data_IF_611656307969
#
_entry.id   IF_611656307969
#
_cell.length_a   1.000
_cell.length_b   1.000
_cell.length_c   1.000
_cell.angle_alpha   90.00
_cell.angle_beta   90.00
_cell.angle_gamma   90.00
#
_symmetry.space_group_name_H-M   'P 1'
#
loop_
_entity.id
_entity.type
_entity.pdbx_description
1 polymer ?
#
# COMPACT_ATOMS: atom_id res chain seq x y z
N UNK A 1 -46.43 27.23 -8.04
CA UNK A 1 -47.35 26.09 -7.95
C UNK A 1 -46.25 24.76 -7.88
N UNK A 2 -45.86 24.32 -6.62
CA UNK A 2 -45.09 23.13 -6.68
C UNK A 2 -45.98 21.86 -6.44
N UNK A 3 -45.64 20.75 -6.64
CA UNK A 3 -46.37 19.73 -7.50
C UNK A 3 -46.05 18.82 -6.27
N UNK A 4 -45.99 19.06 -5.07
CA UNK A 4 -45.53 17.60 -3.95
C UNK A 4 -46.28 15.97 -4.35
N UNK A 5 -44.87 15.88 -5.20
CA UNK A 5 -45.19 14.64 -5.29
C UNK A 5 -44.89 13.36 -4.13
N UNK A 6 -45.43 13.13 -3.39
CA UNK A 6 -45.08 12.28 -2.38
C UNK A 6 -44.79 10.40 -2.73
N UNK A 7 -43.54 10.22 -2.64
CA UNK A 7 -43.70 8.85 -3.15
C UNK A 7 -44.05 8.18 -2.52
N UNK A 8 -44.68 6.70 -2.43
CA UNK A 8 -45.06 6.14 -1.25
C UNK A 8 -43.96 5.38 -1.07
N UNK A 9 -44.00 5.10 0.48
CA UNK A 9 -42.97 4.33 1.16
C UNK A 9 -43.49 2.91 0.94
N UNK A 10 -42.66 2.23 -0.21
CA UNK A 10 -43.10 0.90 -0.62
C UNK A 10 -42.58 0.19 0.94
N UNK A 11 -42.97 -0.57 1.72
CA UNK A 11 -42.43 -1.58 2.99
C UNK A 11 -42.64 -3.01 1.81
N UNK A 12 -41.59 -3.37 1.44
CA UNK A 12 -41.18 -4.81 0.70
C UNK A 12 -40.97 -5.95 1.88
N UNK A 13 -42.24 -6.15 2.37
CA UNK A 13 -42.81 -7.40 2.77
C UNK A 13 -43.05 -7.93 1.95
N UNK A 14 -42.06 -8.46 1.23
CA UNK A 14 -42.49 -10.03 -0.16
C UNK A 14 -43.28 -11.08 0.50
N UNK A 15 -44.28 -10.87 -0.39
CA UNK A 15 -45.67 -11.78 -0.32
C UNK A 15 -45.40 -13.18 -0.51
N UNK A 16 -45.45 -14.31 -0.51
CA UNK A 16 -45.22 -15.67 -1.04
C UNK A 16 -45.73 -16.09 -2.60
N UNK A 17 -46.89 -14.94 -3.29
CA UNK A 17 -47.56 -14.81 -4.29
C UNK A 17 -46.05 -13.84 -5.43
N UNK A 18 -45.70 -12.86 -4.82
CA UNK A 18 -44.55 -12.03 -5.54
C UNK A 18 -43.61 -13.06 -6.21
N UNK A 19 -42.91 -14.04 -5.85
CA UNK A 19 -42.44 -14.75 -6.36
C UNK A 19 -42.47 -15.31 -7.85
N UNK A 20 -44.00 -15.17 -8.05
CA UNK A 20 -44.26 -15.92 -9.64
C UNK A 20 -44.70 -14.38 -10.90
N UNK A 21 -44.49 -13.34 -10.13
CA UNK A 21 -44.89 -11.86 -11.18
C UNK A 21 -43.55 -11.87 -11.83
N UNK A 22 -43.74 -11.90 -13.01
CA UNK A 22 -43.03 -11.87 -14.47
C UNK A 22 -42.20 -10.76 -14.11
N UNK A 23 -42.46 -9.29 -13.87
CA UNK A 23 -41.60 -8.03 -13.88
C UNK A 23 -40.73 -7.86 -12.96
N UNK A 24 -40.67 -8.62 -12.05
CA UNK A 24 -39.44 -8.70 -11.05
C UNK A 24 -38.41 -9.48 -11.46
N UNK A 25 -38.31 -10.91 -12.18
CA UNK A 25 -37.30 -11.78 -12.86
C UNK A 25 -35.83 -10.99 -13.38
N UNK A 26 -36.42 -10.33 -14.19
CA UNK A 26 -35.51 -9.50 -14.98
C UNK A 26 -34.88 -8.22 -13.98
N UNK A 27 -35.37 -7.99 -13.24
CA UNK A 27 -34.51 -7.31 -12.01
C UNK A 27 -33.73 -7.69 -11.25
N UNK A 28 -34.38 -9.02 -10.40
CA UNK A 28 -33.59 -9.66 -9.41
C UNK A 28 -32.19 -10.43 -10.52
N UNK A 29 -32.24 -11.07 -11.60
CA UNK A 29 -31.54 -11.39 -12.25
C UNK A 29 -30.68 -10.68 -12.56
N UNK A 30 -30.66 -9.06 -13.16
CA UNK A 30 -29.35 -8.12 -13.25
C UNK A 30 -29.03 -8.08 -12.12
N UNK A 31 -29.61 -8.00 -10.63
CA UNK A 31 -28.72 -7.63 -9.46
C UNK A 31 -28.07 -8.84 -8.80
N UNK A 32 -28.01 -10.04 -9.29
CA UNK A 32 -27.38 -11.36 -8.82
C UNK A 32 -26.45 -11.28 -9.98
N UNK A 33 -26.59 -10.99 -10.35
CA UNK A 33 -25.43 -11.11 -12.23
C UNK A 33 -24.58 -9.99 -11.86
N UNK A 34 -25.14 -8.87 -11.13
CA UNK A 34 -23.84 -7.81 -10.22
C UNK A 34 -23.21 -7.68 -9.63
N UNK A 35 -23.87 -8.65 -8.45
CA UNK A 35 -23.61 -9.15 -7.83
C UNK A 35 -22.19 -10.22 -7.86
N UNK A 36 -22.84 -11.07 -8.14
CA UNK A 36 -21.52 -11.97 -8.73
C UNK A 36 -20.41 -11.85 -9.80
N UNK A 37 -20.69 -10.94 -10.71
CA UNK A 37 -19.46 -9.80 -11.19
C UNK A 37 -18.72 -8.96 -10.45
N UNK A 38 -19.40 -8.59 -9.19
CA UNK A 38 -18.19 -7.68 -8.41
C UNK A 38 -17.55 -8.58 -7.33
N UNK A 39 -18.07 -9.37 -7.31
CA UNK A 39 -17.52 -10.74 -6.23
C UNK A 39 -16.48 -11.16 -6.94
N UNK A 40 -16.04 -11.66 -8.21
CA UNK A 40 -15.36 -12.25 -8.84
C UNK A 40 -14.79 -11.02 -9.57
N UNK A 41 -14.51 -9.96 -9.75
CA UNK A 41 -13.71 -9.19 -9.61
C UNK A 41 -12.85 -8.83 -8.65
N UNK A 42 -13.47 -8.44 -7.26
CA UNK A 42 -12.85 -8.36 -6.37
C UNK A 42 -11.82 -8.47 -5.70
N UNK A 43 -10.84 -10.06 -5.63
CA UNK A 43 -9.41 -10.20 -5.68
C UNK A 43 -8.83 -10.14 -6.86
N UNK A 44 -9.36 -9.52 -8.15
CA UNK A 44 -8.38 -8.91 -8.81
C UNK A 44 -8.05 -7.47 -8.59
N UNK A 45 -8.83 -6.72 -8.11
CA UNK A 45 -9.11 -5.36 -7.88
C UNK A 45 -7.97 -5.29 -6.76
N UNK A 46 -8.52 -6.08 -5.84
CA UNK A 46 -7.59 -5.86 -4.28
C UNK A 46 -5.99 -6.73 -4.55
N UNK A 47 -6.23 -7.29 -5.31
CA UNK A 47 -4.31 -7.93 -5.73
C UNK A 47 -3.74 -6.67 -6.34
N UNK A 48 -4.29 -5.69 -7.25
CA UNK A 48 -4.03 -4.65 -8.18
C UNK A 48 -3.21 -3.68 -7.06
N UNK A 49 -4.46 -3.57 -6.17
CA UNK A 49 -4.15 -2.49 -5.13
C UNK A 49 -2.85 -2.74 -3.87
N UNK A 50 -2.70 -3.97 -4.04
CA UNK A 50 -1.98 -4.68 -3.15
C UNK A 50 -0.69 -4.35 -3.55
N UNK A 51 -0.70 -4.59 -4.61
CA UNK A 51 0.86 -4.34 -5.77
C UNK A 51 1.50 -3.01 -5.91
N UNK A 52 -0.19 -1.72 -6.22
CA UNK A 52 0.53 -0.65 -6.04
C UNK A 52 1.05 -0.26 -4.90
N UNK A 53 0.32 -0.32 -3.44
CA UNK A 53 0.86 -0.03 -2.22
C UNK A 53 2.06 -0.44 -1.79
N UNK A 54 2.48 -1.57 -2.66
CA UNK A 54 3.77 -2.46 -1.69
C UNK A 54 5.13 -1.65 -3.32
N UNK A 55 4.46 -1.51 -4.54
CA UNK A 55 5.63 -0.65 -5.36
C UNK A 55 5.74 1.08 -5.05
N UNK A 56 5.26 1.06 -4.18
CA UNK A 56 5.09 2.77 -3.80
C UNK A 56 5.56 3.10 -2.34
N UNK A 57 5.49 1.83 -1.58
CA UNK A 57 6.90 1.79 -0.51
C UNK A 57 8.01 1.14 -0.66
N UNK A 58 8.15 0.77 -1.91
CA UNK A 58 9.46 0.21 -2.31
C UNK A 58 9.92 1.20 -3.28
N UNK A 59 9.51 2.11 -3.68
CA UNK A 59 10.19 3.30 -4.45
C UNK A 59 10.37 4.38 -3.53
N UNK A 60 9.45 4.58 -2.25
CA UNK A 60 9.53 5.53 -0.94
C UNK A 60 10.98 5.30 -0.44
N UNK A 61 11.04 3.85 -0.09
CA UNK A 61 12.78 3.27 0.30
C UNK A 61 13.50 3.35 -0.31
N UNK A 62 13.54 2.81 -1.34
CA UNK A 62 14.32 3.47 -2.16
C UNK A 62 15.18 5.18 -2.59
N UNK A 63 14.17 5.31 -2.59
CA UNK A 63 14.52 6.95 -2.66
C UNK A 63 15.17 7.74 -1.25
N UNK A 64 14.08 7.26 0.02
CA UNK A 64 14.94 7.57 1.22
C UNK A 64 16.26 7.33 1.60
N UNK A 65 16.83 5.87 0.86
CA UNK A 65 18.12 4.51 1.14
C UNK A 65 18.94 6.56 0.34
N UNK A 66 18.84 6.42 -0.89
CA UNK A 66 19.08 7.30 -1.65
C UNK A 66 19.84 8.56 -1.25
N UNK A 67 18.76 9.20 -0.80
CA UNK A 67 18.69 10.78 -0.01
C UNK A 67 19.73 10.68 1.20
N UNK A 68 19.80 9.62 1.88
CA UNK A 68 20.57 9.24 3.21
C UNK A 68 22.30 8.80 2.69
N UNK A 69 21.95 8.19 1.85
CA UNK A 69 23.26 8.09 1.15
C UNK A 69 24.06 9.15 0.25
N UNK A 70 23.40 10.04 -0.36
CA UNK A 70 23.58 11.20 -0.69
C UNK A 70 24.06 12.45 0.16
N UNK A 71 23.32 12.82 1.81
CA UNK A 71 23.22 13.40 2.70
C UNK A 71 25.07 12.92 3.54
N UNK A 72 25.19 11.51 3.63
CA UNK A 72 26.24 11.21 4.05
C UNK A 72 27.37 11.85 2.50
N UNK A 73 27.27 11.48 1.99
CA UNK A 73 28.39 11.71 0.88
C UNK A 73 28.86 13.52 0.59
N UNK A 74 27.75 14.01 0.65
CA UNK A 74 27.65 15.76 1.01
C UNK A 74 28.14 15.65 2.10
N UNK A 75 27.90 15.25 3.11
CA UNK A 75 28.67 16.18 4.38
C UNK A 75 30.53 15.44 4.42
N UNK A 76 30.46 14.32 4.09
CA UNK A 76 32.06 13.94 3.87
C UNK A 76 32.81 15.21 2.80
N UNK A 77 32.35 15.37 1.53
CA UNK A 77 33.08 16.41 0.59
C UNK A 77 32.83 17.89 1.36
N UNK A 78 31.45 18.01 2.12
CA UNK A 78 32.58 19.23 2.69
C UNK A 78 33.19 19.41 4.27
N UNK A 79 33.04 18.36 4.94
CA UNK A 79 33.98 17.97 5.86
C UNK A 79 35.85 17.99 5.11
N UNK A 80 35.56 17.37 3.81
CA UNK A 80 36.87 17.26 3.01
C UNK A 80 37.41 18.53 2.32
N UNK A 81 36.58 19.61 2.25
CA UNK A 81 36.87 20.19 1.79
C UNK A 81 37.24 21.80 2.20
N UNK A 82 36.76 21.44 4.36
CA UNK A 82 37.46 22.25 5.23
C UNK A 82 38.60 22.35 5.70
N UNK A 83 39.65 20.77 5.16
CA UNK A 83 40.95 20.68 5.66
C UNK A 83 41.69 22.19 4.88
N UNK A 84 42.34 22.46 6.07
CA UNK A 84 43.17 23.47 5.49
C UNK A 84 44.28 24.03 6.51
N UNK A 85 44.60 22.58 6.92
CA UNK A 85 46.22 22.60 8.31
C UNK A 85 45.92 21.02 8.53
N UNK A 86 47.20 20.70 9.10
CA UNK A 86 47.55 19.55 9.65
C UNK A 86 46.58 19.08 10.76
N UNK A 87 45.71 19.92 11.71
CA UNK A 87 44.92 19.51 12.32
C UNK A 87 43.52 19.12 11.83
N UNK A 88 43.03 20.10 10.92
CA UNK A 88 41.95 20.09 10.56
C UNK A 88 41.98 18.43 9.53
N UNK A 89 43.05 18.13 8.95
CA UNK A 89 43.37 16.72 8.43
C UNK A 89 43.65 15.83 8.90
N UNK A 90 44.04 15.52 10.76
CA UNK A 90 44.12 14.67 11.58
C UNK A 90 42.39 14.60 12.32
N UNK A 91 41.33 15.83 12.27
CA UNK A 91 40.48 16.00 12.30
C UNK A 91 39.54 14.78 11.62
N UNK A 92 39.63 15.20 9.97
CA UNK A 92 39.16 14.50 8.79
C UNK A 92 39.24 12.89 9.42
N UNK A 93 40.80 12.94 8.96
CA UNK A 93 41.25 11.33 9.25
C UNK A 93 40.11 10.33 10.61
N UNK A 94 40.06 11.12 11.97
CA UNK A 94 40.08 10.75 13.05
C UNK A 94 37.93 10.40 12.65
N UNK A 95 37.57 11.22 12.13
CA UNK A 95 36.22 10.86 11.70
C UNK A 95 35.71 9.85 10.93
N UNK A 96 37.02 9.70 9.83
CA UNK A 96 36.47 8.20 9.39
C UNK A 96 35.71 6.79 9.75
N UNK A 97 35.99 6.77 11.35
CA UNK A 97 35.39 5.36 12.23
C UNK A 97 34.08 6.07 12.43
N UNK A 98 33.80 6.79 12.68
CA UNK A 98 31.98 7.66 12.72
C UNK A 98 31.85 7.51 10.74
N UNK A 99 31.94 7.63 10.02
CA UNK A 99 31.96 7.07 8.82
C UNK A 99 31.30 5.68 9.15
N UNK A 100 32.50 5.21 9.81
CA UNK A 100 31.81 3.78 9.10
C UNK A 100 30.64 3.14 9.81
N UNK A 101 30.75 3.72 11.24
CA UNK A 101 29.81 3.10 12.13
C UNK A 101 28.79 3.94 11.40
N UNK A 102 28.28 5.39 11.21
CA UNK A 102 27.24 5.66 10.46
C UNK A 102 26.49 4.98 9.24
N UNK A 103 27.05 4.51 8.25
CA UNK A 103 26.68 3.70 7.14
C UNK A 103 27.04 2.17 7.81
N UNK A 104 27.38 1.75 8.91
CA UNK A 104 26.67 0.33 8.77
C UNK A 104 25.35 0.12 9.62
N UNK A 105 25.58 1.37 10.15
CA UNK A 105 24.04 1.37 10.97
C UNK A 105 23.06 1.66 10.17
N UNK A 106 23.04 2.54 8.57
CA UNK A 106 22.14 2.81 7.94
C UNK A 106 22.19 1.56 7.18
N UNK A 107 22.78 0.85 7.09
CA UNK A 107 22.47 -0.50 5.90
C UNK A 107 21.88 -1.55 7.23
N UNK A 108 22.43 -1.75 8.54
CA UNK A 108 21.23 -2.52 9.26
C UNK A 108 19.48 -2.17 8.96
N UNK A 109 19.83 -0.93 9.44
CA UNK A 109 18.06 0.00 9.20
C UNK A 109 17.63 -0.05 8.10
N UNK A 110 17.86 0.09 6.75
CA UNK A 110 17.59 -0.49 5.35
C UNK A 110 17.20 -2.21 5.11
N UNK A 111 18.18 -2.67 5.78
CA UNK A 111 17.83 -4.40 6.14
C UNK A 111 17.00 -4.77 6.65
N UNK A 112 16.59 -3.89 8.06
CA UNK A 112 15.09 -4.49 8.40
C UNK A 112 14.24 -3.55 7.85
N UNK A 113 14.13 -2.18 7.20
CA UNK A 113 13.19 -1.72 6.83
C UNK A 113 12.54 -2.77 6.00
N UNK A 114 13.92 -3.24 5.08
CA UNK A 114 13.41 -4.54 3.79
C UNK A 114 12.80 -5.21 4.13
N UNK A 115 13.31 -6.16 5.51
CA UNK A 115 12.97 -7.28 6.09
C UNK A 115 11.15 -7.18 6.46
N UNK A 116 10.69 -5.51 7.10
CA UNK A 116 9.47 -5.18 7.19
C UNK A 116 8.85 -5.48 6.26
N UNK A 117 8.96 -4.57 4.57
CA UNK A 117 8.13 -4.32 3.65
C UNK A 117 7.79 -5.94 3.16
N UNK A 118 8.73 -6.38 3.18
CA UNK A 118 8.71 -8.33 2.36
C UNK A 118 7.63 -8.82 3.69
N UNK A 119 8.11 -8.69 4.36
CA UNK A 119 7.11 -9.21 5.55
C UNK A 119 5.59 -8.74 5.44
N UNK A 120 5.24 -7.39 5.48
CA UNK A 120 4.09 -6.85 5.13
C UNK A 120 3.31 -7.34 3.65
N UNK A 121 4.25 -7.44 2.69
CA UNK A 121 3.95 -7.65 1.37
C UNK A 121 2.97 -9.22 1.65
N UNK A 122 3.89 -10.01 2.29
CA UNK A 122 3.35 -11.78 2.36
C UNK A 122 2.16 -11.98 3.58
N UNK A 123 1.96 -11.09 4.21
CA UNK A 123 1.23 -10.77 4.96
C UNK A 123 -0.20 -10.33 4.70
N UNK A 124 -0.16 -9.54 3.86
CA UNK A 124 -1.37 -8.89 2.78
C UNK A 124 -1.44 -9.85 1.01
N UNK A 125 -0.46 -10.57 1.03
CA UNK A 125 -0.77 -11.28 0.11
C UNK A 125 -1.76 -12.67 0.35
N UNK A 126 -1.31 -13.37 1.93
CA UNK A 126 -1.77 -14.20 2.44
C UNK A 126 -3.26 -14.27 2.62
N UNK A 127 -3.44 -13.02 3.47
CA UNK A 127 -4.95 -12.60 3.37
C UNK A 127 -5.73 -12.38 2.40
N UNK A 128 -5.47 -11.84 1.31
CA UNK A 128 -5.90 -11.89 -0.25
C UNK A 128 -6.77 -13.16 -0.27
N UNK A 129 -5.46 -14.13 -0.39
CA UNK A 129 -5.72 -16.02 -1.01
C UNK A 129 -6.42 -16.52 0.40
N UNK A 130 -6.40 -15.89 1.86
CA UNK A 130 -7.50 -16.43 2.17
C UNK A 130 -9.58 -15.99 1.88
N UNK A 131 -9.28 -14.72 1.94
CA UNK A 131 -10.43 -14.08 1.27
C UNK A 131 -10.64 -14.62 -0.24
N UNK A 132 -10.22 -14.63 -0.78
CA UNK A 132 -10.59 -15.14 -2.09
C UNK A 132 -10.92 -16.92 -2.47
N UNK A 133 -10.19 -17.65 -1.39
CA UNK A 133 -10.99 -18.82 -1.13
C UNK A 133 -11.94 -19.07 0.00
N UNK A 134 -12.44 -18.02 0.74
CA UNK A 134 -13.64 -17.91 1.39
C UNK A 134 -15.03 -17.59 0.59
N UNK A 135 -14.30 -16.69 -0.50
CA UNK A 135 -15.80 -16.44 -1.44
C UNK A 135 -16.35 -17.90 -1.96
N UNK A 136 -15.60 -18.79 -1.88
CA UNK A 136 -15.76 -19.90 -2.83
C UNK A 136 -16.56 -21.36 -1.52
N UNK A 137 -16.97 -20.75 -0.54
CA UNK A 137 -17.88 -21.69 0.37
C UNK A 137 -18.88 -20.68 0.35
#
# INVERSE_FOLDING_TARGET
>A
MQQNIRYPRANFAMNRTDFFNPLWRPRMMNEDLSKQYQSFLQPVVKANKLSAANLEALVNFQMSALQSYIDLAITRMKAAADINDPDSLQSFLTSQSEAIGSLQQKFMDDSKALAALTSRFKSEFDKLVQESLSFKK
#
